data_IF_216450846504
#
_entry.id   IF_216450846504
#
_cell.length_a   1.000
_cell.length_b   1.000
_cell.length_c   1.000
_cell.angle_alpha   90.00
_cell.angle_beta   90.00
_cell.angle_gamma   90.00
#
_symmetry.space_group_name_H-M   'P 1'
#
loop_
_entity.id
_entity.type
_entity.pdbx_description
1 polymer ?
#
# COMPACT_ATOMS: atom_id res chain seq x y z
N UNK A 1 -6.05 -41.56 -9.39
CA UNK A 1 -4.99 -40.25 -8.85
C UNK A 1 -4.24 -41.35 -8.07
N UNK A 2 -3.47 -41.05 -8.14
CA UNK A 2 -2.36 -41.41 -7.03
C UNK A 2 -2.35 -41.10 -5.57
N UNK A 3 -2.72 -40.04 -5.11
CA UNK A 3 -3.41 -38.96 -4.13
C UNK A 3 -4.40 -38.46 -3.89
N UNK A 4 -4.94 -38.62 -2.82
CA UNK A 4 -6.14 -37.54 -2.17
C UNK A 4 -5.46 -35.68 -1.70
N UNK A 5 -5.93 -35.07 -2.55
CA UNK A 5 -6.15 -33.39 -2.18
C UNK A 5 -6.86 -33.59 -0.42
N UNK A 6 -5.95 -32.07 0.09
CA UNK A 6 -6.78 -31.99 1.39
C UNK A 6 -8.08 -31.78 1.48
N UNK A 7 -8.16 -31.23 0.17
CA UNK A 7 -10.09 -30.45 0.28
C UNK A 7 -10.82 -31.70 -1.12
N UNK A 8 -11.41 -31.91 -0.29
CA UNK A 8 -12.56 -32.76 -1.69
C UNK A 8 -13.10 -32.01 -2.60
N UNK A 9 -13.43 -30.82 -2.53
CA UNK A 9 -13.65 -30.05 -4.19
C UNK A 9 -12.47 -30.15 -4.99
N UNK A 10 -10.61 -30.25 -4.46
CA UNK A 10 -10.23 -30.16 -5.96
C UNK A 10 -10.53 -31.88 -6.44
N UNK A 11 -10.78 -32.96 -5.35
CA UNK A 11 -10.52 -34.15 -5.82
C UNK A 11 -11.96 -34.41 -6.75
N UNK A 12 -12.99 -33.58 -6.27
CA UNK A 12 -14.40 -33.51 -7.02
C UNK A 12 -13.87 -32.94 -8.44
N UNK A 13 -13.14 -31.68 -8.51
CA UNK A 13 -12.88 -31.08 -9.99
C UNK A 13 -12.00 -32.43 -10.30
N UNK A 14 -11.13 -32.95 -10.37
CA UNK A 14 -10.50 -34.39 -10.81
C UNK A 14 -11.22 -34.99 -11.56
N UNK A 15 -12.00 -35.79 -10.74
CA UNK A 15 -13.15 -36.52 -11.05
C UNK A 15 -14.46 -35.73 -12.08
N UNK A 16 -14.72 -34.92 -12.01
CA UNK A 16 -15.19 -33.96 -13.16
C UNK A 16 -14.56 -33.63 -14.57
N UNK A 17 -13.34 -34.64 -14.65
CA UNK A 17 -12.64 -34.75 -16.01
C UNK A 17 -13.20 -35.53 -16.68
N UNK A 18 -13.63 -36.92 -15.76
CA UNK A 18 -14.09 -37.97 -16.26
C UNK A 18 -15.78 -37.77 -16.46
N UNK A 19 -16.26 -38.39 -17.64
CA UNK A 19 -17.73 -38.31 -17.86
C UNK A 19 -18.18 -36.76 -17.74
N UNK A 20 -18.16 -36.05 -18.92
CA UNK A 20 -18.13 -35.06 -19.00
C UNK A 20 -19.68 -34.96 -20.54
N UNK A 21 -20.16 -33.93 -20.37
CA UNK A 21 -21.86 -33.96 -20.80
C UNK A 21 -22.54 -35.12 -20.87
N UNK A 22 -22.40 -35.50 -19.75
CA UNK A 22 -23.21 -37.08 -19.58
C UNK A 22 -22.52 -38.51 -20.35
N UNK A 23 -21.05 -38.70 -20.57
CA UNK A 23 -20.94 -39.57 -21.26
C UNK A 23 -20.14 -40.08 -19.82
N UNK A 24 -19.91 -41.73 -20.66
CA UNK A 24 -19.79 -42.89 -19.55
C UNK A 24 -18.34 -42.79 -18.95
N UNK A 25 -18.00 -42.21 -17.55
CA UNK A 25 -16.73 -42.10 -17.30
C UNK A 25 -16.59 -42.65 -15.59
N UNK A 26 -15.15 -43.00 -15.34
CA UNK A 26 -14.55 -44.05 -14.42
C UNK A 26 -13.57 -43.11 -14.00
N UNK A 27 -13.19 -42.99 -11.88
CA UNK A 27 -12.64 -42.22 -11.51
C UNK A 27 -11.63 -43.15 -10.64
N UNK A 28 -10.75 -43.40 -10.38
CA UNK A 28 -10.12 -44.30 -9.22
C UNK A 28 -8.94 -43.41 -8.71
N UNK A 29 -8.85 -43.69 -7.45
CA UNK A 29 -8.12 -43.43 -6.45
C UNK A 29 -6.97 -44.34 -6.03
N UNK A 30 -5.85 -44.42 -5.69
CA UNK A 30 -4.74 -45.75 -5.57
C UNK A 30 -4.21 -44.90 -4.32
N UNK A 31 -4.64 -45.41 -3.13
CA UNK A 31 -3.89 -44.48 -1.99
C UNK A 31 -3.05 -45.56 -1.19
N UNK A 32 -1.76 -44.69 -0.69
CA UNK A 32 -0.71 -45.60 0.12
C UNK A 32 -1.08 -45.26 1.97
N UNK A 33 -1.39 -46.00 2.55
CA UNK A 33 -1.21 -45.69 3.91
C UNK A 33 -0.33 -44.45 4.34
N UNK A 34 1.36 -44.75 4.23
CA UNK A 34 1.68 -43.33 4.39
C UNK A 34 1.28 -42.66 4.13
N UNK A 35 0.77 -41.85 3.02
CA UNK A 35 0.13 -40.26 2.33
C UNK A 35 0.16 -39.73 3.49
N UNK A 36 0.10 -38.35 3.25
CA UNK A 36 0.47 -37.16 4.74
C UNK A 36 -1.17 -37.54 5.45
N UNK A 37 -2.37 -37.30 4.17
CA UNK A 37 -3.66 -37.01 4.63
C UNK A 37 -4.05 -38.14 5.63
N UNK A 38 -3.86 -39.73 5.54
CA UNK A 38 -3.84 -40.67 6.46
C UNK A 38 -2.91 -40.62 7.60
N UNK A 39 -1.45 -40.59 7.47
CA UNK A 39 -0.84 -40.64 8.82
C UNK A 39 -0.74 -39.63 9.47
N UNK A 40 -1.18 -38.06 9.22
CA UNK A 40 -1.72 -36.95 10.17
C UNK A 40 -3.01 -37.38 10.87
N UNK A 41 -3.80 -37.35 10.05
CA UNK A 41 -5.41 -37.11 10.36
C UNK A 41 -6.30 -38.63 10.05
N UNK A 42 -5.67 -39.48 9.88
CA UNK A 42 -6.09 -41.09 10.05
C UNK A 42 -6.61 -41.13 11.17
N UNK A 43 -7.57 -42.00 11.77
CA UNK A 43 -7.85 -43.00 12.98
C UNK A 43 -6.67 -43.64 13.22
N UNK A 44 -6.18 -43.83 14.65
CA UNK A 44 -5.09 -44.65 14.85
C UNK A 44 -6.07 -45.93 14.41
N UNK A 45 -6.82 -46.14 15.10
CA UNK A 45 -7.49 -48.07 14.82
C UNK A 45 -7.11 -48.06 13.55
N UNK A 46 -7.17 -47.20 12.40
CA UNK A 46 -6.66 -47.00 10.95
C UNK A 46 -5.86 -48.66 10.71
N UNK A 47 -4.47 -47.96 11.27
CA UNK A 47 -3.29 -48.63 11.19
C UNK A 47 -3.04 -49.80 12.10
N UNK A 48 -3.58 -49.89 13.58
CA UNK A 48 -3.65 -51.18 13.84
C UNK A 48 -4.94 -52.40 13.24
N UNK A 49 -5.97 -52.16 12.15
CA UNK A 49 -6.37 -52.76 11.46
C UNK A 49 -5.75 -53.46 10.72
N UNK A 50 -5.15 -52.38 9.89
CA UNK A 50 -4.18 -52.52 8.76
C UNK A 50 -3.25 -53.60 8.41
N UNK A 51 -2.11 -53.56 9.76
CA UNK A 51 -1.41 -54.51 10.05
C UNK A 51 -1.97 -55.23 10.56
N UNK A 52 -2.91 -55.55 10.78
CA UNK A 52 -3.37 -57.13 11.37
C UNK A 52 -3.97 -57.95 10.17
N UNK A 53 -4.22 -57.32 9.03
CA UNK A 53 -4.78 -57.99 7.90
C UNK A 53 -3.57 -58.63 7.32
N UNK A 54 -3.28 -59.78 6.72
CA UNK A 54 -1.79 -60.57 5.98
C UNK A 54 -2.72 -60.34 4.91
N UNK A 55 -1.73 -59.06 3.98
CA UNK A 55 -1.84 -58.58 3.19
C UNK A 55 -1.12 -59.40 1.85
N UNK A 56 -0.99 -60.08 1.07
CA UNK A 56 -0.10 -60.36 0.07
C UNK A 56 0.50 -59.32 -0.70
N UNK A 57 1.50 -59.14 -0.92
CA UNK A 57 2.08 -58.39 -1.92
C UNK A 57 1.70 -57.64 -3.20
N UNK A 58 1.14 -56.69 -3.28
CA UNK A 58 0.23 -55.84 -4.57
C UNK A 58 -1.67 -56.30 -4.26
N UNK A 59 -2.01 -56.72 -3.23
CA UNK A 59 -3.68 -56.80 -2.87
C UNK A 59 -3.95 -55.19 -2.25
N UNK A 60 -5.01 -54.62 -3.21
CA UNK A 60 -5.46 -53.33 -3.00
C UNK A 60 -6.71 -53.41 -1.84
N UNK A 61 -6.86 -53.43 -0.87
CA UNK A 61 -8.12 -53.06 -0.05
C UNK A 61 -9.31 -52.02 -0.53
N UNK A 62 -10.13 -52.69 -0.96
CA UNK A 62 -11.52 -51.91 -1.37
C UNK A 62 -12.32 -51.82 -0.43
N UNK A 63 -12.31 -51.13 0.38
CA UNK A 63 -13.41 -51.20 1.48
C UNK A 63 -14.07 -49.85 1.56
N UNK A 64 -15.78 -50.03 1.95
CA UNK A 64 -16.41 -48.81 2.54
C UNK A 64 -15.92 -47.95 3.57
N UNK A 65 -15.41 -48.59 4.49
CA UNK A 65 -15.03 -48.26 5.55
C UNK A 65 -13.71 -47.00 6.04
N UNK A 66 -12.97 -47.30 4.41
CA UNK A 66 -11.75 -46.83 4.41
C UNK A 66 -12.09 -45.79 3.49
N UNK A 67 -13.32 -45.85 2.58
CA UNK A 67 -13.85 -44.31 1.87
C UNK A 67 -14.10 -43.62 3.02
N UNK A 68 -15.08 -43.69 4.25
CA UNK A 68 -15.81 -42.77 5.23
C UNK A 68 -14.30 -42.72 5.97
N UNK A 69 -13.17 -43.17 6.63
CA UNK A 69 -12.02 -42.87 7.60
C UNK A 69 -11.30 -41.71 6.37
N UNK A 70 -11.13 -41.89 5.16
CA UNK A 70 -10.38 -40.94 4.53
C UNK A 70 -11.24 -39.23 4.14
N UNK A 71 -12.56 -39.60 3.87
CA UNK A 71 -13.91 -38.22 4.20
C UNK A 71 -13.47 -38.21 5.53
N UNK A 72 -13.37 -38.75 6.16
CA UNK A 72 -13.15 -38.19 7.47
C UNK A 72 -12.03 -36.82 7.71
N UNK A 73 -10.73 -38.01 7.74
CA UNK A 73 -10.10 -37.19 7.75
C UNK A 73 -9.51 -36.09 7.03
N UNK A 74 -9.89 -35.85 5.57
CA UNK A 74 -10.35 -34.99 4.65
C UNK A 74 -11.34 -33.39 5.81
N UNK A 75 -12.23 -34.30 6.22
CA UNK A 75 -12.79 -33.19 6.97
C UNK A 75 -12.60 -32.37 7.63
N UNK A 76 -11.49 -32.81 8.71
CA UNK A 76 -10.53 -32.69 9.39
C UNK A 76 -9.64 -31.24 8.98
N UNK A 77 -9.19 -31.97 7.90
CA UNK A 77 -8.10 -30.76 7.19
C UNK A 77 -8.85 -29.51 6.85
N UNK A 78 -10.06 -29.45 5.93
CA UNK A 78 -10.93 -28.84 5.84
C UNK A 78 -11.06 -27.82 6.79
N UNK A 79 -11.54 -28.18 7.96
CA UNK A 79 -11.79 -27.51 9.42
C UNK A 79 -10.57 -27.09 9.76
N UNK A 80 -9.53 -27.47 10.14
CA UNK A 80 -8.22 -26.70 10.43
C UNK A 80 -7.87 -25.87 9.58
N UNK A 81 -8.44 -25.93 8.28
CA UNK A 81 -7.40 -25.01 7.47
C UNK A 81 -8.56 -23.62 6.99
N UNK A 82 -9.86 -24.33 7.15
CA UNK A 82 -10.90 -22.88 7.29
C UNK A 82 -10.62 -22.19 8.94
N UNK A 83 -10.41 -22.68 9.76
CA UNK A 83 -10.11 -22.17 11.06
C UNK A 83 -8.86 -21.17 11.25
N UNK A 84 -8.06 -21.57 10.10
CA UNK A 84 -6.47 -21.09 10.54
C UNK A 84 -6.90 -19.38 9.23
N UNK A 85 -7.67 -19.79 8.00
CA UNK A 85 -7.86 -18.70 7.09
C UNK A 85 -8.89 -17.53 7.78
N UNK A 86 -9.83 -17.92 8.28
CA UNK A 86 -10.79 -17.28 9.82
C UNK A 86 -10.02 -16.49 10.06
N UNK A 87 -8.90 -17.27 11.04
CA UNK A 87 -8.15 -16.34 12.11
C UNK A 87 -6.85 -15.20 11.54
N UNK A 88 -6.49 -15.46 9.80
CA UNK A 88 -5.93 -14.77 9.30
C UNK A 88 -6.31 -13.53 8.77
N UNK A 89 -8.19 -14.00 8.41
CA UNK A 89 -9.26 -12.59 8.29
C UNK A 89 -9.36 -11.56 9.10
N UNK A 90 -9.42 -12.23 10.41
CA UNK A 90 -10.09 -11.99 11.70
C UNK A 90 -9.03 -10.99 11.99
N UNK A 91 -7.42 -10.97 11.95
CA UNK A 91 -6.57 -9.89 11.95
C UNK A 91 -6.51 -9.34 10.67
N UNK A 92 -6.40 -9.06 9.72
CA UNK A 92 -6.57 -8.50 8.02
C UNK A 92 -7.70 -7.38 8.41
N UNK A 93 -8.79 -7.66 9.15
CA UNK A 93 -9.91 -7.00 9.06
C UNK A 93 -9.51 -5.90 9.88
N UNK A 94 -9.14 -5.84 10.82
CA UNK A 94 -8.74 -4.43 11.86
C UNK A 94 -7.50 -3.67 10.65
N UNK A 95 -6.91 -4.06 10.48
CA UNK A 95 -5.85 -3.39 9.30
C UNK A 95 -6.72 -2.71 7.80
N UNK A 96 -7.62 -3.54 7.70
CA UNK A 96 -8.35 -3.41 6.43
C UNK A 96 -9.26 -1.74 6.84
N UNK A 97 -10.03 -2.07 8.36
CA UNK A 97 -10.65 -0.72 8.94
C UNK A 97 -9.92 0.35 9.28
N UNK A 98 -8.77 0.24 9.42
CA UNK A 98 -7.92 1.85 9.61
C UNK A 98 -7.23 2.05 8.10
N UNK A 99 -7.33 1.28 6.92
CA UNK A 99 -6.87 1.49 5.82
C UNK A 99 -7.58 2.34 4.95
N UNK A 100 -9.25 1.69 5.43
CA UNK A 100 -10.34 2.93 4.56
C UNK A 100 -10.17 4.11 4.85
N UNK A 101 -10.22 4.02 6.36
CA UNK A 101 -10.15 5.49 7.01
C UNK A 101 -8.91 6.62 6.97
N UNK A 102 -7.68 6.00 6.66
CA UNK A 102 -6.62 6.54 5.98
C UNK A 102 -6.56 6.88 4.60
N UNK A 103 -7.13 5.89 3.63
CA UNK A 103 -7.07 6.35 2.12
C UNK A 103 -8.33 7.37 1.87
N UNK A 104 -9.63 7.05 2.92
CA UNK A 104 -10.52 8.05 2.61
C UNK A 104 -9.95 9.59 3.38
N UNK A 105 -9.39 9.82 4.26
CA UNK A 105 -8.49 11.23 4.45
C UNK A 105 -7.42 11.84 3.04
N UNK A 106 -7.15 10.58 2.91
CA UNK A 106 -6.03 10.94 1.80
C UNK A 106 -6.40 11.22 0.67
N UNK A 107 -7.54 10.57 -0.03
CA UNK A 107 -8.36 11.15 -1.14
C UNK A 107 -8.78 12.22 -0.86
N UNK A 108 -9.87 12.65 0.42
CA UNK A 108 -10.15 13.69 0.84
C UNK A 108 -9.08 15.26 0.19
N UNK A 109 -7.71 14.84 0.93
CA UNK A 109 -6.28 15.59 1.00
C UNK A 109 -6.27 16.10 -0.47
N UNK A 110 -6.44 14.99 -0.93
CA UNK A 110 -5.93 15.23 -2.67
C UNK A 110 -7.02 15.53 -3.51
N UNK A 111 -7.97 15.47 -3.42
CA UNK A 111 -9.43 15.96 -3.95
C UNK A 111 -9.82 17.48 -3.39
N UNK A 112 -9.42 17.79 -2.14
CA UNK A 112 -9.62 19.48 -1.90
C UNK A 112 -8.76 20.47 -2.52
N UNK A 113 -8.93 21.51 -2.80
CA UNK A 113 -7.95 22.55 -3.35
C UNK A 113 -7.85 23.23 -2.11
N UNK A 114 -8.06 23.20 -1.02
CA UNK A 114 -7.41 24.11 0.41
C UNK A 114 -8.05 22.93 1.50
N UNK A 115 -6.32 23.32 1.99
CA UNK A 115 -6.24 22.28 3.47
C UNK A 115 -5.95 22.88 4.38
N UNK A 116 -6.25 24.11 4.65
CA UNK A 116 -6.13 25.12 5.39
C UNK A 116 -6.70 24.96 6.74
N UNK A 117 -7.91 24.55 6.46
CA UNK A 117 -8.74 24.57 7.53
C UNK A 117 -8.27 22.93 8.62
N UNK A 118 -8.09 21.94 7.83
CA UNK A 118 -7.52 20.41 8.15
C UNK A 118 -6.12 20.94 8.66
N UNK A 119 -5.32 22.03 8.39
CA UNK A 119 -4.01 22.02 9.12
C UNK A 119 -4.43 23.19 10.76
N UNK A 120 -5.06 24.37 9.79
CA UNK A 120 -5.16 24.72 11.71
C UNK A 120 -5.63 23.49 12.18
N UNK A 121 -7.10 23.33 12.47
CA UNK A 121 -7.74 22.12 13.29
C UNK A 121 -6.20 21.16 14.07
N UNK A 122 -5.10 20.46 12.77
CA UNK A 122 -3.99 19.56 13.00
C UNK A 122 -3.54 20.58 14.13
N UNK A 123 -3.44 21.48 13.98
CA UNK A 123 -2.41 22.62 15.34
C UNK A 123 -2.99 22.75 16.22
N UNK A 124 -4.18 22.78 16.64
CA UNK A 124 -5.18 23.33 17.37
C UNK A 124 -5.25 21.94 18.62
N UNK A 125 -5.67 21.44 17.59
CA UNK A 125 -5.42 19.27 18.62
C UNK A 125 -3.59 19.63 19.00
N UNK A 126 -2.89 19.78 18.38
CA UNK A 126 -1.50 19.24 18.74
C UNK A 126 -1.51 20.48 20.09
N UNK A 127 -1.72 21.55 20.04
CA UNK A 127 -1.66 22.99 21.13
C UNK A 127 -2.17 22.29 22.68
N UNK A 128 -3.55 21.65 21.90
CA UNK A 128 -4.69 21.23 23.27
C UNK A 128 -3.81 20.10 24.00
N UNK A 129 -3.35 19.29 23.10
CA UNK A 129 -2.59 17.76 23.31
C UNK A 129 -1.21 18.81 24.60
N UNK A 130 -0.34 19.45 23.78
CA UNK A 130 0.84 19.90 24.69
C UNK A 130 0.25 20.32 26.21
N UNK A 131 -0.59 21.46 25.79
CA UNK A 131 -1.05 22.15 27.30
C UNK A 131 -1.72 21.00 28.16
N UNK A 132 -3.00 20.09 27.74
CA UNK A 132 -3.24 18.83 28.36
C UNK A 132 -2.07 17.98 29.32
N UNK A 133 -0.54 17.39 28.85
CA UNK A 133 -0.51 16.78 29.11
C UNK A 133 0.86 17.39 30.41
N UNK A 134 0.93 18.71 30.04
CA UNK A 134 1.63 19.47 30.85
C UNK A 134 0.40 20.07 32.23
N UNK A 135 -0.63 20.50 31.63
CA UNK A 135 -1.36 20.82 32.76
C UNK A 135 -2.62 19.85 32.72
N UNK A 136 -2.88 18.46 33.58
CA UNK A 136 -3.80 17.55 33.60
C UNK A 136 -4.95 18.21 34.29
N UNK A 137 -6.33 17.80 33.62
CA UNK A 137 -7.58 18.25 34.50
C UNK A 137 -7.51 18.30 35.70
N UNK A 138 -7.91 19.17 36.42
CA UNK A 138 -8.43 19.00 37.98
C UNK A 138 -6.98 19.16 38.40
N UNK A 139 -5.71 19.55 37.72
CA UNK A 139 -4.60 19.57 39.04
C UNK A 139 -4.07 20.93 39.10
N UNK A 140 -4.02 21.36 40.10
CA UNK A 140 -3.47 22.67 40.71
C UNK A 140 -1.95 23.30 39.85
N UNK A 141 -1.93 25.20 39.66
CA UNK A 141 -1.23 25.35 38.77
C UNK A 141 0.47 25.07 39.49
N UNK A 142 0.48 24.68 40.27
CA UNK A 142 1.35 24.13 41.22
C UNK A 142 1.94 23.18 41.19
N UNK A 143 1.41 22.25 39.82
CA UNK A 143 1.61 20.65 39.84
C UNK A 143 2.02 20.96 38.50
N UNK A 144 1.78 22.03 37.16
CA UNK A 144 2.06 21.76 36.37
C UNK A 144 3.23 22.12 35.86
N UNK A 145 3.37 21.43 34.65
CA UNK A 145 5.08 20.94 34.57
C UNK A 145 4.63 22.45 33.16
N UNK A 146 5.88 23.45 34.00
CA UNK A 146 5.75 24.58 32.60
C UNK A 146 6.86 24.69 32.27
N UNK A 147 7.75 24.54 32.55
CA UNK A 147 9.69 23.81 32.17
C UNK A 147 9.43 23.00 30.68
N UNK A 148 8.44 21.86 31.23
CA UNK A 148 8.41 20.88 30.11
C UNK A 148 7.26 21.25 29.14
N UNK A 149 6.45 22.03 29.19
CA UNK A 149 5.46 22.84 28.27
C UNK A 149 6.31 23.93 27.60
N UNK A 150 7.35 24.81 28.16
CA UNK A 150 8.11 25.66 27.07
C UNK A 150 9.04 25.04 26.43
N UNK A 151 9.41 23.32 26.51
CA UNK A 151 10.43 23.35 26.08
C UNK A 151 9.80 22.43 24.51
N UNK A 152 8.91 21.71 25.31
CA UNK A 152 7.62 21.05 24.37
C UNK A 152 7.31 22.16 23.26
N UNK A 153 7.22 23.59 23.48
CA UNK A 153 5.91 24.51 22.69
C UNK A 153 7.49 25.27 21.69
N UNK A 154 8.36 25.39 22.22
CA UNK A 154 9.93 25.85 21.47
C UNK A 154 10.37 24.80 20.86
N UNK A 155 9.77 23.74 20.72
CA UNK A 155 10.48 22.30 19.70
C UNK A 155 9.31 21.65 18.89
N UNK A 156 8.53 22.27 18.94
CA UNK A 156 6.93 21.58 18.20
C UNK A 156 6.35 22.99 17.15
N UNK A 157 6.59 24.52 17.88
CA UNK A 157 6.17 25.74 17.39
C UNK A 157 7.13 26.35 17.43
N UNK A 158 8.60 26.29 17.44
CA UNK A 158 9.73 27.30 17.62
C UNK A 158 9.30 28.58 18.10
N UNK A 159 8.54 28.52 19.27
CA UNK A 159 7.63 30.03 20.27
C UNK A 159 8.61 29.68 21.17
N UNK A 160 8.74 30.86 22.30
CA UNK A 160 9.54 31.23 22.99
C UNK A 160 8.23 31.62 24.03
N UNK A 161 7.17 31.21 24.46
CA UNK A 161 6.18 32.04 24.98
C UNK A 161 6.37 32.58 26.53
N UNK A 162 6.06 33.68 27.05
CA UNK A 162 6.58 34.15 27.98
C UNK A 162 5.44 33.93 29.27
N UNK A 163 5.41 32.50 29.31
CA UNK A 163 4.56 31.66 30.12
C UNK A 163 4.53 31.99 32.01
N UNK A 164 5.72 32.54 31.88
CA UNK A 164 6.11 32.84 33.22
C UNK A 164 5.06 33.77 34.06
N UNK A 165 4.99 34.83 32.71
CA UNK A 165 4.27 36.11 33.34
C UNK A 165 2.88 36.07 33.53
N UNK A 166 3.10 34.79 32.54
CA UNK A 166 1.52 34.53 31.88
C UNK A 166 0.81 33.62 33.94
N UNK A 167 1.46 33.09 34.13
CA UNK A 167 1.72 32.65 35.61
C UNK A 167 1.53 33.09 36.66
N UNK A 168 1.58 34.19 36.45
CA UNK A 168 1.39 35.77 37.66
C UNK A 168 0.57 36.62 37.49
N UNK A 169 -0.70 35.92 36.87
CA UNK A 169 -1.83 36.48 36.56
C UNK A 169 -2.74 35.89 37.04
N UNK A 170 -4.27 36.42 38.09
CA UNK A 170 -4.83 35.77 39.37
C UNK A 170 -5.71 34.68 38.20
N UNK A 171 -6.23 33.81 38.66
CA UNK A 171 -6.64 33.22 38.10
C UNK A 171 -6.69 32.02 36.61
N UNK A 172 -5.24 31.41 36.48
CA UNK A 172 -4.99 31.10 35.25
C UNK A 172 -5.50 30.12 34.79
N UNK A 173 -6.24 29.77 33.68
CA UNK A 173 -6.98 28.17 33.21
C UNK A 173 -5.94 27.64 32.41
N UNK A 174 -5.66 26.21 32.04
CA UNK A 174 -5.33 25.76 30.95
C UNK A 174 -5.56 26.46 29.63
N UNK A 175 -7.34 26.41 29.44
CA UNK A 175 -7.90 27.05 27.94
C UNK A 175 -7.16 28.13 28.16
N UNK A 176 -7.05 29.40 29.12
CA UNK A 176 -6.60 30.17 28.28
C UNK A 176 -5.22 30.53 28.34
N UNK A 177 -3.83 29.34 28.24
CA UNK A 177 -2.77 28.91 27.94
C UNK A 177 -2.52 28.75 26.84
N UNK A 178 -3.81 28.36 26.11
CA UNK A 178 -4.07 27.53 25.30
C UNK A 178 -4.19 28.21 23.66
N UNK A 179 -5.45 29.07 24.11
CA UNK A 179 -5.80 29.87 23.49
C UNK A 179 -4.76 31.29 23.04
N UNK A 180 -3.76 31.55 24.22
CA UNK A 180 -2.67 32.66 23.92
C UNK A 180 -1.72 31.98 23.22
N UNK A 181 -1.38 30.69 23.28
CA UNK A 181 -0.59 29.72 22.54
C UNK A 181 -1.14 30.12 21.15
N UNK A 182 -2.14 29.91 20.80
CA UNK A 182 -2.81 29.46 19.27
C UNK A 182 -2.97 30.59 19.01
N UNK A 183 -2.97 31.83 19.10
CA UNK A 183 -3.11 33.40 18.58
C UNK A 183 -1.73 33.27 18.29
N UNK A 184 -0.79 33.59 19.51
CA UNK A 184 0.98 33.05 18.88
C UNK A 184 1.04 32.60 17.97
N UNK A 185 1.20 31.21 17.11
CA UNK A 185 1.18 30.18 16.49
C UNK A 185 0.55 31.18 15.53
N UNK A 186 -0.71 31.04 15.45
CA UNK A 186 -1.05 32.11 14.64
C UNK A 186 -0.58 33.29 13.77
N UNK A 187 0.07 34.16 14.24
CA UNK A 187 0.57 35.20 14.22
C UNK A 187 2.40 34.87 13.81
N UNK A 188 2.76 33.79 14.06
CA UNK A 188 4.09 33.24 13.86
C UNK A 188 4.18 33.07 12.32
N UNK A 189 2.92 32.25 12.10
CA UNK A 189 2.75 31.30 10.43
C UNK A 189 2.18 32.79 10.07
N UNK A 190 1.46 33.34 10.10
CA UNK A 190 1.25 34.60 9.30
C UNK A 190 2.13 35.35 8.77
N UNK A 191 3.60 35.60 9.97
CA UNK A 191 4.65 36.75 9.45
C UNK A 191 5.52 35.68 8.94
N UNK A 192 5.54 34.76 8.95
CA UNK A 192 6.41 33.53 7.98
C UNK A 192 5.95 33.37 6.46
N UNK A 193 4.30 33.09 6.47
CA UNK A 193 4.01 33.10 5.22
C UNK A 193 4.15 34.66 4.34
N UNK A 194 3.95 35.64 4.41
CA UNK A 194 4.21 36.76 4.52
C UNK A 194 4.46 37.36 2.71
N UNK A 195 5.71 36.73 2.69
CA UNK A 195 6.49 36.62 1.47
C UNK A 195 6.28 35.82 0.24
N UNK A 196 5.39 34.54 1.12
CA UNK A 196 5.59 33.59 -0.03
C UNK A 196 3.82 33.59 -0.39
N UNK A 197 3.79 33.65 -1.93
CA UNK A 197 2.54 33.53 -2.86
C UNK A 197 1.40 32.37 -2.12
N UNK A 198 0.03 32.68 -1.80
CA UNK A 198 -0.37 32.15 -1.47
C UNK A 198 -0.97 30.64 -1.81
N UNK A 199 -0.70 30.78 -3.13
CA UNK A 199 -0.98 29.56 -4.18
C UNK A 199 0.01 27.96 -3.83
N UNK A 200 0.91 29.21 -3.66
CA UNK A 200 2.73 28.49 -3.44
C UNK A 200 2.49 27.53 -2.22
N UNK A 201 1.81 28.50 -0.58
CA UNK A 201 1.84 28.13 0.02
C UNK A 201 1.09 27.04 0.83
N UNK A 202 -0.49 26.76 0.13
CA UNK A 202 -1.52 25.65 0.02
C UNK A 202 -0.58 24.86 -0.95
N UNK A 203 0.01 24.49 -1.61
CA UNK A 203 1.17 23.38 -2.49
C UNK A 203 1.86 22.69 -1.50
N UNK A 204 2.66 23.79 -0.65
CA UNK A 204 3.57 23.28 0.32
C UNK A 204 2.82 22.26 1.80
N UNK A 205 1.92 22.84 2.08
CA UNK A 205 0.95 22.56 3.15
C UNK A 205 0.38 21.06 2.55
N UNK A 206 -0.56 21.10 1.40
CA UNK A 206 -0.96 20.05 1.05
C UNK A 206 0.65 18.72 0.54
N UNK A 207 1.44 19.01 0.38
CA UNK A 207 2.71 18.32 0.17
C UNK A 207 3.06 17.67 1.52
N UNK A 208 3.24 18.53 2.15
CA UNK A 208 3.90 18.08 3.55
C UNK A 208 2.91 17.13 4.27
N UNK A 209 1.27 17.45 4.62
CA UNK A 209 0.20 16.59 4.56
C UNK A 209 0.55 15.20 4.31
N UNK A 210 0.52 15.59 2.61
CA UNK A 210 0.89 13.90 2.17
C UNK A 210 1.93 13.03 2.53
N UNK A 211 2.83 13.77 2.57
CA UNK A 211 4.19 13.22 2.65
C UNK A 211 4.12 12.23 4.53
N UNK A 212 4.02 13.57 5.20
CA UNK A 212 3.67 13.19 6.58
C UNK A 212 2.39 11.87 7.01
N UNK A 213 1.46 11.73 6.29
CA UNK A 213 0.25 10.89 6.55
C UNK A 213 1.10 9.27 5.99
N UNK A 214 1.44 9.55 4.38
CA UNK A 214 1.78 8.46 4.14
C UNK A 214 3.08 7.36 4.52
N UNK A 215 4.01 8.43 5.67
CA UNK A 215 5.04 8.11 6.22
C UNK A 215 4.69 7.51 7.51
N UNK A 216 4.01 8.06 8.62
CA UNK A 216 3.27 7.65 9.48
C UNK A 216 2.33 5.92 9.43
N UNK A 217 1.82 6.39 8.09
CA UNK A 217 0.90 5.15 8.04
C UNK A 217 1.60 3.88 7.78
N UNK A 218 2.97 4.41 6.82
CA UNK A 218 3.78 2.80 6.24
C UNK A 218 4.53 2.65 8.03
N UNK A 219 5.10 3.46 8.51
CA UNK A 219 5.37 3.12 10.31
C UNK A 219 4.43 2.23 10.92
N UNK A 220 3.07 2.74 11.11
CA UNK A 220 1.83 2.04 11.81
C UNK A 220 1.56 0.82 11.03
N UNK A 221 1.96 0.38 10.30
CA UNK A 221 1.99 -0.82 9.14
C UNK A 221 2.99 -1.79 9.83
N UNK A 222 3.87 -1.29 9.97
CA UNK A 222 4.97 -1.91 10.27
C UNK A 222 5.13 -2.48 11.92
N UNK A 223 3.94 -1.53 12.62
CA UNK A 223 4.02 -1.98 14.42
C UNK A 223 3.00 -2.79 14.26
N UNK A 224 2.13 -2.26 13.63
CA UNK A 224 0.73 -4.21 13.38
C UNK A 224 1.42 -5.18 13.27
N UNK A 225 2.35 -5.33 12.28
CA UNK A 225 2.81 -6.04 11.79
C UNK A 225 3.92 -7.16 12.67
N UNK A 226 4.90 -6.34 13.58
CA UNK A 226 5.28 -6.70 14.49
C UNK A 226 4.41 -7.24 15.71
N UNK A 227 3.01 -6.06 16.69
CA UNK A 227 2.42 -6.45 16.92
C UNK A 227 1.60 -7.95 16.89
N UNK A 228 0.99 -8.34 15.59
CA UNK A 228 0.65 -9.23 15.35
C UNK A 228 1.26 -10.57 15.60
N UNK A 229 2.93 -10.90 15.03
CA UNK A 229 3.97 -11.70 15.80
C UNK A 229 4.06 -11.98 16.73
N UNK A 230 3.56 -11.10 17.50
CA UNK A 230 3.39 -11.51 19.55
C UNK A 230 2.37 -11.36 19.96
N UNK A 231 1.41 -11.25 19.56
CA UNK A 231 0.10 -11.20 20.68
C UNK A 231 -0.56 -12.54 20.83
N UNK A 232 -0.07 -13.78 19.58
CA UNK A 232 -0.08 -14.91 20.25
C UNK A 232 0.34 -15.48 22.02
N UNK A 233 1.34 -14.76 22.24
CA UNK A 233 1.70 -15.24 23.50
C UNK A 233 0.55 -14.25 24.95
N UNK A 234 -0.14 -13.72 24.50
CA UNK A 234 -1.27 -13.46 25.07
C UNK A 234 -2.63 -14.20 25.57
N UNK A 235 -2.56 -15.35 24.97
CA UNK A 235 -2.76 -16.57 25.01
C UNK A 235 -2.69 -17.86 26.28
N UNK A 236 -1.19 -17.35 26.79
CA UNK A 236 -1.21 -17.55 28.33
C UNK A 236 -1.17 -17.28 29.38
N UNK A 237 -1.67 -15.97 29.93
CA UNK A 237 -2.13 -15.16 30.27
C UNK A 237 -3.99 -15.60 30.17
N UNK A 238 -4.29 -16.53 29.63
CA UNK A 238 -5.68 -16.89 29.34
C UNK A 238 -6.18 -15.20 28.83
N UNK A 239 -6.14 -14.59 27.98
CA UNK A 239 -6.63 -13.53 27.04
C UNK A 239 -6.97 -14.12 25.45
N UNK A 240 -8.08 -13.53 24.70
CA UNK A 240 -8.03 -14.21 23.77
C UNK A 240 -7.53 -13.20 22.59
N UNK A 241 -6.64 -13.35 21.73
CA UNK A 241 -5.26 -12.58 21.38
C UNK A 241 -5.78 -12.11 20.09
N UNK A 242 -7.02 -12.18 19.35
CA UNK A 242 -7.36 -11.19 18.87
C UNK A 242 -8.40 -10.06 19.29
N UNK A 243 -8.83 -10.18 20.78
CA UNK A 243 -9.10 -8.99 20.96
C UNK A 243 -8.35 -8.52 21.90
N UNK A 244 -7.40 -8.86 22.61
CA UNK A 244 -6.11 -8.20 22.66
C UNK A 244 -5.49 -6.81 21.58
N UNK A 245 -5.48 -7.76 20.36
CA UNK A 245 -5.13 -7.01 19.21
C UNK A 245 -5.99 -6.36 18.67
N UNK A 246 -7.22 -6.40 18.52
CA UNK A 246 -8.15 -5.17 18.43
C UNK A 246 -7.76 -4.08 19.15
N UNK A 247 -7.46 -4.40 20.69
CA UNK A 247 -7.34 -3.30 21.53
C UNK A 247 -6.09 -2.41 21.59
N UNK A 248 -4.96 -2.94 21.33
CA UNK A 248 -3.54 -2.50 21.25
C UNK A 248 -3.77 -1.86 20.05
N UNK A 249 -4.26 -2.70 18.54
CA UNK A 249 -4.22 -1.94 17.53
C UNK A 249 -4.96 -0.67 17.41
N UNK A 250 -6.20 -0.27 17.95
CA UNK A 250 -6.56 0.96 17.64
C UNK A 250 -6.03 1.65 18.66
N UNK A 251 -5.04 1.36 19.71
CA UNK A 251 -4.47 2.46 20.78
C UNK A 251 -3.53 3.34 20.04
N UNK A 252 -2.91 1.98 19.02
CA UNK A 252 -1.61 2.35 18.27
C UNK A 252 -2.06 3.27 17.09
N UNK A 253 -3.27 3.23 16.68
CA UNK A 253 -3.69 4.25 15.85
C UNK A 253 -4.08 5.75 16.08
N UNK A 254 -4.48 5.77 17.22
CA UNK A 254 -4.65 6.98 17.99
C UNK A 254 -3.75 7.50 18.03
N UNK A 255 -2.32 6.79 18.64
CA UNK A 255 -1.06 7.58 18.72
C UNK A 255 -0.67 8.14 17.70
N UNK A 256 -0.70 7.25 16.42
CA UNK A 256 0.12 7.30 15.16
C UNK A 256 -0.87 8.92 14.62
N UNK A 257 -2.21 8.86 14.91
CA UNK A 257 -2.85 10.32 14.48
C UNK A 257 -2.66 10.94 15.53
N UNK A 258 -2.47 11.53 16.70
CA UNK A 258 -1.72 11.77 17.37
C UNK A 258 0.12 12.73 16.89
N UNK A 259 0.84 11.52 17.00
CA UNK A 259 1.98 11.74 16.26
C UNK A 259 2.22 12.81 15.30
N UNK A 260 0.98 12.22 13.64
CA UNK A 260 0.56 12.76 12.59
C UNK A 260 0.29 14.35 12.76
N UNK A 261 -0.42 14.85 13.75
CA UNK A 261 -1.11 15.94 14.10
C UNK A 261 0.76 16.77 14.53
N UNK A 262 1.21 16.56 15.50
CA UNK A 262 2.24 17.09 16.56
C UNK A 262 3.00 17.16 15.06
N UNK A 263 3.62 16.32 14.03
CA UNK A 263 4.79 16.10 13.27
C UNK A 263 4.40 17.34 12.09
N UNK A 264 2.98 17.01 11.32
CA UNK A 264 3.07 18.30 10.24
C UNK A 264 2.91 19.45 11.06
N UNK A 265 2.49 19.80 12.52
CA UNK A 265 2.73 21.38 13.03
C UNK A 265 3.77 21.43 13.14
N UNK A 266 4.76 20.68 13.41
CA UNK A 266 5.87 21.34 13.79
C UNK A 266 6.75 21.34 12.29
N UNK A 267 6.59 20.73 11.56
CA UNK A 267 7.19 21.01 10.05
C UNK A 267 7.24 22.15 9.52
N UNK A 268 5.74 22.34 9.50
CA UNK A 268 4.98 23.63 8.92
C UNK A 268 5.32 25.01 10.03
N UNK A 269 5.56 24.90 11.14
CA UNK A 269 6.00 25.81 12.11
C UNK A 269 7.49 25.98 11.95
N UNK A 270 8.37 24.88 11.70
CA UNK A 270 9.83 25.27 12.16
C UNK A 270 10.57 24.72 10.39
N UNK A 271 10.09 24.48 9.49
CA UNK A 271 10.73 24.13 8.09
C UNK A 271 11.02 25.82 7.60
N UNK A 272 12.17 25.63 7.10
CA UNK A 272 12.67 26.69 6.26
C UNK A 272 12.75 26.62 4.72
N UNK A 273 11.66 27.38 4.18
CA UNK A 273 11.48 27.31 2.99
C UNK A 273 12.92 28.20 2.37
N UNK A 274 13.39 27.29 1.65
CA UNK A 274 14.56 27.50 0.23
C UNK A 274 13.94 27.51 -0.54
N UNK A 275 13.75 28.68 -1.43
CA UNK A 275 13.07 28.10 -3.11
C UNK A 275 14.67 27.43 -3.63
N UNK A 276 14.39 26.28 -4.07
CA UNK A 276 15.20 25.11 -4.68
C UNK A 276 15.80 25.94 -5.88
N UNK A 277 17.02 26.11 -5.52
CA UNK A 277 17.57 25.98 -7.15
C UNK A 277 17.69 25.53 -7.92
N UNK A 278 17.38 26.70 -8.76
CA UNK A 278 16.94 25.43 -10.46
C UNK A 278 18.18 24.06 -10.52
N UNK A 279 17.48 22.90 -10.85
CA UNK A 279 18.47 22.04 -10.93
C UNK A 279 19.64 22.49 -11.97
N UNK A 280 20.81 21.95 -11.71
CA UNK A 280 21.78 22.25 -12.56
C UNK A 280 21.10 21.64 -13.58
N UNK A 281 21.48 22.12 -15.32
CA UNK A 281 21.41 21.65 -16.19
C UNK A 281 21.85 20.25 -16.37
N UNK A 282 21.03 19.33 -16.23
CA UNK A 282 21.95 17.91 -16.75
C UNK A 282 22.79 18.08 -17.95
N UNK A 283 24.20 18.14 -17.76
CA UNK A 283 24.83 17.57 -18.74
C UNK A 283 24.66 16.21 -19.57
N UNK A 284 23.68 16.43 -20.69
CA UNK A 284 23.76 15.11 -21.56
C UNK A 284 24.99 14.13 -21.27
N UNK A 285 25.68 13.16 -20.74
CA UNK A 285 26.52 12.81 -20.90
C UNK A 285 27.06 12.49 -22.82
N UNK A 286 27.94 13.05 -22.76
CA UNK A 286 28.38 13.11 -24.50
C UNK A 286 28.35 11.42 -24.89
N UNK A 287 27.47 11.42 -25.83
CA UNK A 287 26.73 10.39 -26.88
C UNK A 287 28.43 9.66 -27.02
N UNK A 288 28.44 8.21 -26.41
CA UNK A 288 29.71 7.97 -27.22
C UNK A 288 29.80 7.38 -28.98
N UNK A 289 31.03 8.15 -29.31
CA UNK A 289 30.58 8.09 -30.86
C UNK A 289 30.48 6.59 -31.40
N UNK A 290 29.28 6.41 -31.70
CA UNK A 290 29.24 5.13 -32.47
C UNK A 290 29.96 5.26 -34.15
N UNK A 291 30.84 4.41 -33.81
CA UNK A 291 31.69 3.80 -35.02
C UNK A 291 30.54 3.17 -35.52
N UNK A 292 30.01 3.38 -36.53
CA UNK A 292 29.49 2.52 -37.66
C UNK A 292 29.93 2.38 -38.28
N UNK A 293 30.48 1.10 -38.19
CA UNK A 293 31.19 0.03 -39.20
C UNK A 293 30.57 -1.10 -39.59
N UNK A 294 30.13 -1.33 -41.00
CA UNK A 294 29.36 -1.85 -41.28
C UNK A 294 30.49 -2.74 -42.22
N UNK A 295 31.02 -4.08 -41.17
CA UNK A 295 31.73 -5.00 -42.64
C UNK A 295 30.50 -6.26 -42.84
N UNK A 296 30.43 -6.62 -43.96
CA UNK A 296 29.43 -7.38 -44.97
C UNK A 296 30.09 -8.65 -44.30
N UNK A 297 29.20 -9.48 -43.46
CA UNK A 297 29.37 -10.88 -42.86
C UNK A 297 29.89 -11.89 -43.90
N UNK A 298 29.70 -11.66 -45.32
CA UNK A 298 29.81 -12.19 -46.50
C UNK A 298 31.10 -12.04 -47.37
N UNK A 299 31.47 -10.91 -47.61
CA UNK A 299 32.11 -10.74 -47.92
C UNK A 299 33.43 -10.00 -47.56
N UNK A 300 33.84 -9.51 -45.93
CA UNK A 300 34.13 -9.10 -45.11
C UNK A 300 34.66 -7.33 -45.84
N UNK A 301 34.37 -7.24 -47.01
CA UNK A 301 34.49 -5.54 -47.09
C UNK A 301 34.17 -4.48 -46.01
N UNK A 302 34.53 -3.71 -45.82
CA UNK A 302 34.48 -2.73 -44.96
C UNK A 302 33.94 -1.43 -45.40
N UNK A 303 32.79 -0.90 -45.62
CA UNK A 303 31.92 0.22 -46.47
C UNK A 303 32.47 1.51 -45.38
N UNK A 304 33.04 1.29 -44.40
CA UNK A 304 33.52 2.64 -43.65
C UNK A 304 34.48 3.45 -44.13
N UNK A 305 34.97 2.94 -45.39
CA UNK A 305 36.21 3.50 -45.86
C UNK A 305 35.85 4.26 -47.48
N UNK A 306 34.76 4.40 -47.97
CA UNK A 306 34.28 5.34 -49.19
C UNK A 306 34.37 6.70 -48.72
N UNK A 307 35.15 7.96 -48.73
CA UNK A 307 35.29 8.46 -48.56
C UNK A 307 34.12 9.45 -49.31
N UNK A 308 33.61 10.67 -48.33
CA UNK A 308 32.71 11.39 -48.62
C UNK A 308 31.39 11.26 -48.19
N UNK A 309 31.01 10.76 -47.33
CA UNK A 309 29.88 10.50 -46.13
C UNK A 309 29.38 11.30 -46.13
N UNK A 310 29.57 12.98 -46.41
CA UNK A 310 28.81 14.05 -45.70
C UNK A 310 27.40 14.47 -46.27
N UNK A 311 26.92 13.99 -47.48
CA UNK A 311 25.83 14.37 -48.29
C UNK A 311 24.66 13.35 -47.99
N UNK A 312 24.74 11.91 -47.42
CA UNK A 312 23.68 11.47 -47.54
C UNK A 312 23.07 10.80 -46.22
N UNK A 313 23.26 11.61 -45.18
CA UNK A 313 22.27 11.72 -43.83
C UNK A 313 21.54 12.47 -43.43
N UNK A 314 21.09 13.93 -44.33
CA UNK A 314 20.52 15.17 -43.87
C UNK A 314 19.38 15.13 -44.04
N UNK A 315 18.10 13.72 -44.72
CA UNK A 315 17.12 13.91 -44.51
C UNK A 315 16.26 12.99 -43.14
N UNK A 316 17.02 12.70 -42.50
CA UNK A 316 16.33 11.49 -40.87
C UNK A 316 16.53 11.87 -40.34
N UNK A 317 17.26 13.23 -39.49
CA UNK A 317 17.20 13.69 -38.42
C UNK A 317 17.05 15.44 -38.59
N UNK A 318 16.74 15.49 -39.65
CA UNK A 318 16.42 17.40 -39.73
C UNK A 318 15.41 18.01 -39.74
N UNK A 319 14.43 16.50 -38.84
CA UNK A 319 12.61 17.33 -39.12
C UNK A 319 12.58 17.01 -37.58
N UNK A 320 13.45 16.91 -36.73
CA UNK A 320 13.51 17.05 -35.06
C UNK A 320 13.86 17.77 -34.34
N UNK A 321 14.73 18.86 -34.90
CA UNK A 321 15.26 19.89 -34.30
C UNK A 321 14.32 21.31 -34.88
N UNK A 322 13.50 21.67 -34.90
CA UNK A 322 12.71 23.09 -35.46
C UNK A 322 11.51 23.13 -34.83
N UNK A 323 10.72 22.13 -33.87
CA UNK A 323 9.44 22.46 -33.29
C UNK A 323 9.89 23.20 -31.65
N UNK A 324 9.56 24.29 -31.69
CA UNK A 324 9.37 24.88 -29.93
C UNK A 324 8.79 24.35 -29.03
N UNK A 325 8.62 23.41 -27.91
CA UNK A 325 8.03 22.85 -27.08
C UNK A 325 6.92 24.12 -26.75
N UNK A 326 5.76 24.07 -27.11
CA UNK A 326 5.02 25.28 -26.59
C UNK A 326 4.51 24.55 -25.03
N UNK A 327 5.10 25.20 -23.91
CA UNK A 327 4.40 24.58 -22.71
C UNK A 327 3.40 25.26 -22.40
N UNK A 328 2.17 25.07 -23.07
CA UNK A 328 0.88 25.42 -22.17
C UNK A 328 -0.04 23.77 -22.09
N UNK A 329 -0.05 24.25 -20.55
CA UNK A 329 -1.07 22.38 -20.37
C UNK A 329 -2.25 22.71 -20.55
N UNK A 330 -3.11 21.80 -19.28
CA UNK A 330 -4.10 21.09 -19.74
C UNK A 330 -4.28 19.93 -20.49
N UNK A 331 -3.75 18.96 -19.68
CA UNK A 331 -4.45 17.80 -20.46
C UNK A 331 -6.07 17.32 -20.26
N UNK A 332 -6.56 17.88 -21.26
CA UNK A 332 -8.00 17.93 -21.47
C UNK A 332 -8.06 16.39 -22.28
N UNK A 333 -8.98 15.40 -21.53
CA UNK A 333 -8.89 14.07 -21.71
C UNK A 333 -9.60 14.27 -23.85
N UNK A 334 -8.55 14.40 -24.73
CA UNK A 334 -9.14 14.50 -26.29
C UNK A 334 -9.51 12.70 -26.02
N UNK A 335 -11.05 12.27 -25.50
CA UNK A 335 -11.70 11.18 -26.66
C UNK A 335 -10.91 11.19 -27.98
N UNK A 336 -10.00 10.13 -27.94
CA UNK A 336 -9.70 9.83 -29.33
C UNK A 336 -10.77 8.83 -30.13
N UNK A 337 -11.52 9.79 -31.12
CA UNK A 337 -13.02 9.80 -31.97
C UNK A 337 -11.98 8.08 -32.75
N UNK A 338 -12.69 6.86 -32.73
CA UNK A 338 -11.95 5.89 -33.27
C UNK A 338 -12.46 6.17 -35.07
N UNK A 339 -11.82 6.44 -36.11
CA UNK A 339 -11.74 6.30 -37.45
C UNK A 339 -13.02 5.63 -37.69
N UNK A 340 -13.11 3.96 -37.33
CA UNK A 340 -13.67 2.86 -37.78
C UNK A 340 -14.47 2.50 -37.17
N UNK A 341 -15.66 3.32 -36.40
CA UNK A 341 -16.51 3.31 -35.39
C UNK A 341 -17.34 2.74 -36.15
N UNK A 342 -17.68 3.51 -37.58
CA UNK A 342 -19.11 3.11 -38.01
C UNK A 342 -18.50 2.59 -39.11
N UNK A 343 -17.89 1.71 -38.71
CA UNK A 343 -17.24 0.20 -39.92
C UNK A 343 -17.98 -1.74 -38.94
N UNK A 344 -19.00 -1.80 -39.37
CA UNK A 344 -18.91 -3.08 -38.95
C UNK A 344 -18.13 -4.43 -38.99
N UNK A 345 -17.18 -4.02 -37.93
CA UNK A 345 -15.71 -4.65 -38.18
C UNK A 345 -16.12 -5.61 -36.75
N UNK A 346 -16.21 -7.10 -37.13
CA UNK A 346 -16.28 -7.96 -35.94
C UNK A 346 -14.65 -7.74 -34.82
N UNK A 347 -14.67 -7.83 -33.51
CA UNK A 347 -13.73 -7.63 -32.50
C UNK A 347 -12.67 -8.68 -32.74
N UNK A 348 -12.88 -9.28 -33.30
CA UNK A 348 -11.76 -10.34 -33.76
C UNK A 348 -10.63 -10.77 -34.95
N UNK A 349 -11.16 -10.02 -35.79
CA UNK A 349 -10.95 -9.55 -36.96
C UNK A 349 -9.44 -8.47 -37.16
N UNK A 350 -8.46 -8.52 -38.08
CA UNK A 350 -7.05 -7.50 -38.34
C UNK A 350 -7.78 -6.64 -37.84
N UNK A 351 -7.20 -5.54 -37.20
CA UNK A 351 -7.60 -4.12 -37.48
C UNK A 351 -7.08 -3.38 -38.65
N UNK A 352 -8.40 -2.52 -39.92
CA UNK A 352 -7.87 -2.56 -40.93
C UNK A 352 -6.39 -0.99 -40.94
N UNK A 353 -6.52 -0.35 -39.77
CA UNK A 353 -5.25 0.07 -40.16
C UNK A 353 -3.63 -0.29 -39.85
N UNK A 354 -3.56 -1.45 -40.15
CA UNK A 354 -2.50 -2.34 -40.85
C UNK A 354 -1.53 -2.77 -39.70
N UNK A 355 -1.90 -2.59 -38.46
CA UNK A 355 -1.16 -3.01 -37.28
C UNK A 355 -0.86 -4.48 -37.18
N UNK A 356 -1.44 -5.19 -37.93
CA UNK A 356 -1.53 -7.03 -37.49
C UNK A 356 -1.99 -7.10 -36.64
N UNK A 357 -2.56 -6.05 -35.40
CA UNK A 357 -3.28 -6.39 -33.61
C UNK A 357 -4.30 -7.06 -34.41
N UNK A 358 -5.73 -7.92 -33.41
CA UNK A 358 -6.72 -7.85 -34.06
C UNK A 358 -7.56 -6.66 -33.41
N UNK A 359 -8.90 -6.09 -33.72
CA UNK A 359 -9.79 -5.01 -33.88
C UNK A 359 -9.47 -4.42 -32.42
N UNK A 360 -9.99 -5.63 -31.45
CA UNK A 360 -10.36 -4.97 -29.87
C UNK A 360 -9.16 -4.90 -29.06
N UNK A 361 -7.77 -4.92 -29.54
CA UNK A 361 -6.91 -4.79 -29.24
C UNK A 361 -5.87 -3.81 -29.91
N UNK A 362 -6.96 -2.84 -30.91
CA UNK A 362 -6.41 -1.80 -31.34
C UNK A 362 -7.10 -0.25 -31.33
N UNK A 363 -7.51 -0.50 -32.58
CA UNK A 363 -8.70 0.73 -32.20
C UNK A 363 -10.26 -0.12 -31.85
N UNK A 364 -10.35 -1.08 -31.73
CA UNK A 364 -11.87 -1.11 -30.55
C UNK A 364 -11.60 -1.39 -29.65
N UNK A 365 -10.68 -0.87 -28.66
CA UNK A 365 -10.00 -1.39 -27.06
C UNK A 365 -10.59 -0.03 -26.69
N UNK A 366 -11.12 1.05 -27.29
CA UNK A 366 -11.85 1.99 -26.53
C UNK A 366 -13.28 2.41 -27.00
N UNK A 367 -14.11 1.47 -27.13
CA UNK A 367 -15.26 1.38 -27.28
C UNK A 367 -15.90 0.50 -26.31
#
# INVERSE_FOLDING_TARGET
>A
GTERHESRRIDNQLRGRSGRQGDPGLSRFYLCLEDDLLRIFGPDTLFSKMMNANLEDGEAIGSKWLSKAIETAQKKVEARNYEMRKQVVQYDDVMNDQRKVIYEQRSEIMDSERVDDVVLDMRQDAIGSLVAEACPPGSYPEQWDIEGLKAQVEETLGLTPPIDDWMQEDAVEPELIEERLQEMAEARLNERTADIPEDSWRRVEKSILLERLDFHWKEHLATLDALRQVVFLRAYAQKQPINEYKQEAFGLFQTMLDTLREDVTKVLMTAQLRPAAPPPPRALPDLPEFLTGHVDPFTGDDDSNDGDGSERLQPLFGTLAGSPVATTGTAGSAQRENPYADMDISRNSPCPCGSGNKYKHCHGAVA
#
